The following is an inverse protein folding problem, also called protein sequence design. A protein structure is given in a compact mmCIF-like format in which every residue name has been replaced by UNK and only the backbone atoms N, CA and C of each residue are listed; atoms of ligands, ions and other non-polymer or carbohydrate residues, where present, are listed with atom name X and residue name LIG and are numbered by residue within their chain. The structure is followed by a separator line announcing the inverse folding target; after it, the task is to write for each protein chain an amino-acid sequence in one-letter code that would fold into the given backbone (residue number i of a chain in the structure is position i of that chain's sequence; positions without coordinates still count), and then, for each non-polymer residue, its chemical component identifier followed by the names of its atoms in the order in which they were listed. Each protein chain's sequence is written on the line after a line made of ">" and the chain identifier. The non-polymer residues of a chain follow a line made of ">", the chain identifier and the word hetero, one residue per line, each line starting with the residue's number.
data_IF_915780590243
#
_entry.id   IF_915780590243
#
_cell.length_a   1.000
_cell.length_b   1.000
_cell.length_c   1.000
_cell.angle_alpha   90.00
_cell.angle_beta   90.00
_cell.angle_gamma   90.00
#
_symmetry.space_group_name_H-M   'P 1'
#
loop_
_entity.id
_entity.type
_entity.pdbx_description
1 polymer ?
#
# COMPACT_ATOMS: atom_id res chain seq x y z
N UNK A 1 -18.14 37.75 -11.98
CA UNK A 1 -18.82 36.68 -12.58
C UNK A 1 -18.48 35.65 -10.99
N UNK A 2 -19.18 35.28 -9.97
CA UNK A 2 -19.12 34.86 -9.09
C UNK A 2 -18.78 33.11 -9.47
N UNK A 3 -17.93 32.57 -9.15
CA UNK A 3 -17.46 30.94 -9.29
C UNK A 3 -18.50 30.30 -8.68
N UNK A 4 -19.16 29.55 -10.10
CA UNK A 4 -19.85 28.55 -10.03
C UNK A 4 -19.26 27.48 -8.92
N UNK A 5 -20.18 26.99 -7.94
CA UNK A 5 -19.14 25.71 -7.06
C UNK A 5 -19.35 24.64 -7.60
N UNK A 6 -18.00 24.44 -7.94
CA UNK A 6 -17.99 23.30 -8.82
C UNK A 6 -18.05 21.93 -7.90
N UNK A 7 -19.38 21.26 -7.97
CA UNK A 7 -19.71 20.07 -7.22
C UNK A 7 -19.11 18.99 -7.46
N UNK A 8 -18.15 18.23 -6.25
CA UNK A 8 -17.74 17.31 -6.49
C UNK A 8 -18.77 16.15 -7.38
N UNK A 9 -18.42 15.54 -7.94
CA UNK A 9 -18.73 14.85 -8.80
C UNK A 9 -18.87 13.44 -7.72
N UNK A 10 -20.04 12.31 -8.32
CA UNK A 10 -20.07 10.86 -7.96
C UNK A 10 -18.76 9.88 -7.60
N UNK A 11 -18.46 10.30 -8.96
CA UNK A 11 -17.28 9.43 -9.38
C UNK A 11 -16.01 10.16 -8.30
N UNK A 12 -16.25 11.11 -8.33
CA UNK A 12 -14.38 11.69 -7.33
C UNK A 12 -14.64 11.35 -6.08
N UNK A 13 -16.24 11.31 -5.31
CA UNK A 13 -16.55 10.56 -3.97
C UNK A 13 -16.06 9.12 -4.15
N UNK A 14 -16.22 8.00 -5.00
CA UNK A 14 -16.22 6.85 -5.17
C UNK A 14 -14.25 6.89 -5.22
N UNK A 15 -13.00 7.77 -6.41
CA UNK A 15 -11.83 7.58 -6.35
C UNK A 15 -11.65 7.65 -4.45
N UNK A 16 -11.99 8.62 -4.23
CA UNK A 16 -11.60 9.51 -2.82
C UNK A 16 -12.18 7.98 -1.57
N UNK A 17 -12.77 7.28 -1.81
CA UNK A 17 -12.89 6.10 -1.30
C UNK A 17 -12.26 5.11 -0.95
N UNK A 18 -12.15 4.62 -2.42
CA UNK A 18 -11.19 3.85 -2.80
C UNK A 18 -9.84 4.00 -2.34
N UNK A 19 -9.09 5.42 -3.06
CA UNK A 19 -7.79 5.61 -2.51
C UNK A 19 -7.82 5.65 -0.98
N UNK A 20 -8.45 5.66 0.01
CA UNK A 20 -8.75 6.15 1.13
C UNK A 20 -8.16 4.91 1.43
N UNK A 21 -9.33 3.63 1.06
CA UNK A 21 -9.59 2.29 1.54
C UNK A 21 -7.78 1.20 1.33
N UNK A 22 -7.14 2.09 0.66
CA UNK A 22 -6.46 1.16 0.21
C UNK A 22 -5.22 1.99 0.59
N UNK A 23 -4.98 3.15 0.93
CA UNK A 23 -3.92 3.68 1.37
C UNK A 23 -3.78 3.01 2.84
N UNK A 24 -5.16 2.94 3.84
CA UNK A 24 -5.69 1.89 5.25
C UNK A 24 -5.06 0.49 5.18
N UNK A 25 -4.91 -0.24 4.39
CA UNK A 25 -4.84 -1.12 3.88
C UNK A 25 -3.26 -1.38 3.77
N UNK A 26 -2.97 -0.37 3.08
CA UNK A 26 -1.10 -0.26 2.60
C UNK A 26 -0.34 -0.01 3.80
N UNK A 27 -0.94 0.77 5.01
CA UNK A 27 -0.36 1.15 6.16
C UNK A 27 -0.86 -0.44 7.02
N UNK A 28 -2.09 -0.42 7.38
CA UNK A 28 -2.41 -1.47 8.47
C UNK A 28 -1.83 -2.88 8.06
N UNK A 29 -1.70 -3.45 6.82
CA UNK A 29 -1.12 -4.74 6.45
C UNK A 29 0.38 -5.04 7.34
N UNK A 30 0.67 -4.38 6.75
CA UNK A 30 2.29 -4.45 7.45
C UNK A 30 2.77 -4.18 8.60
N UNK A 31 1.78 -3.20 9.17
CA UNK A 31 1.74 -3.08 10.87
C UNK A 31 1.39 -4.15 11.48
N UNK A 32 0.32 -4.97 10.89
CA UNK A 32 -0.24 -6.05 11.33
C UNK A 32 0.09 -7.41 11.17
N UNK A 33 0.72 -7.58 10.00
CA UNK A 33 0.85 -8.40 9.61
C UNK A 33 2.94 -9.25 9.42
N UNK A 34 3.08 -8.19 9.41
CA UNK A 34 5.10 -8.13 9.76
C UNK A 34 5.32 -8.76 11.15
N UNK A 35 4.90 -7.95 12.26
CA UNK A 35 5.11 -8.85 12.96
C UNK A 35 4.99 -10.02 13.64
N UNK A 36 3.49 -10.49 13.11
CA UNK A 36 3.21 -11.89 13.82
C UNK A 36 4.24 -12.69 12.49
N UNK A 37 4.39 -12.00 11.19
CA UNK A 37 5.52 -13.21 10.67
C UNK A 37 6.91 -13.11 11.03
N UNK A 38 7.56 -12.21 11.63
CA UNK A 38 8.68 -12.27 12.16
C UNK A 38 8.37 -12.78 13.88
N UNK A 39 7.40 -12.97 14.38
CA UNK A 39 7.16 -14.25 15.56
C UNK A 39 7.66 -15.49 15.04
N UNK A 40 6.67 -15.65 14.03
CA UNK A 40 6.73 -17.07 13.52
C UNK A 40 8.14 -17.16 12.79
N UNK A 41 8.53 -16.48 11.80
CA UNK A 41 9.94 -17.28 11.78
C UNK A 41 11.16 -17.29 12.92
N UNK A 42 10.80 -16.54 14.22
CA UNK A 42 11.59 -16.41 15.34
C UNK A 42 11.59 -17.62 15.79
N UNK A 43 10.37 -18.23 16.17
CA UNK A 43 9.89 -19.57 17.16
C UNK A 43 10.28 -20.80 16.25
N UNK A 44 10.59 -20.60 14.49
CA UNK A 44 10.75 -21.29 13.85
C UNK A 44 12.75 -21.49 13.79
N UNK A 45 13.09 -20.93 14.32
CA UNK A 45 14.87 -20.77 14.42
C UNK A 45 15.34 -20.28 12.85
N UNK A 46 14.36 -19.65 11.90
CA UNK A 46 14.93 -19.41 10.54
C UNK A 46 15.33 -17.50 10.85
N UNK A 47 15.80 -17.17 9.81
CA UNK A 47 16.19 -16.38 9.75
C UNK A 47 15.08 -15.63 8.37
N UNK A 48 14.59 -14.96 8.64
CA UNK A 48 13.51 -14.42 7.28
C UNK A 48 14.56 -14.11 5.79
N UNK A 49 13.66 -14.75 4.68
CA UNK A 49 14.90 -14.01 3.38
C UNK A 49 15.14 -12.90 3.29
N UNK A 50 16.82 -12.61 2.79
CA UNK A 50 17.00 -11.06 2.41
C UNK A 50 15.79 -10.80 1.70
N UNK A 51 15.16 -10.97 0.73
CA UNK A 51 14.17 -10.50 0.15
C UNK A 51 12.30 -9.85 0.82
N UNK A 52 12.37 -10.93 1.66
CA UNK A 52 11.30 -10.76 2.74
C UNK A 52 11.43 -9.22 3.41
N UNK A 53 12.69 -9.82 4.25
CA UNK A 53 13.58 -8.36 4.63
C UNK A 53 13.53 -7.29 4.09
N UNK A 54 14.06 -7.03 2.76
CA UNK A 54 13.83 -5.84 1.92
C UNK A 54 12.34 -5.63 1.83
N UNK A 55 11.38 -6.29 1.51
CA UNK A 55 9.99 -6.14 1.12
C UNK A 55 8.78 -5.64 2.22
N UNK A 56 9.59 -6.39 3.80
CA UNK A 56 8.80 -5.97 4.99
C UNK A 56 9.69 -4.60 5.43
N UNK A 57 11.06 -4.70 5.83
CA UNK A 57 11.70 -4.01 6.69
C UNK A 57 12.36 -3.14 5.78
N UNK A 58 12.98 -3.23 4.72
CA UNK A 58 13.26 -2.24 3.25
C UNK A 58 12.50 -1.12 3.35
N UNK A 59 13.47 -0.04 2.60
CA UNK A 59 12.58 1.16 2.70
C UNK A 59 11.26 1.24 1.57
N UNK A 60 11.20 0.43 1.14
CA UNK A 60 10.53 0.02 0.07
C UNK A 60 8.65 0.03 0.83
N UNK A 61 8.31 -0.43 2.03
CA UNK A 61 7.11 -0.68 2.46
C UNK A 61 6.98 0.80 3.13
N UNK A 62 8.31 1.35 3.33
CA UNK A 62 7.97 3.07 3.90
C UNK A 62 8.29 3.80 3.22
N UNK A 63 8.45 3.52 2.11
CA UNK A 63 8.20 4.56 0.69
C UNK A 63 7.25 4.23 0.30
N UNK A 64 6.40 3.21 -0.02
CA UNK A 64 5.04 2.98 -0.09
C UNK A 64 4.34 3.84 0.66
N UNK A 65 4.17 3.51 1.53
CA UNK A 65 3.31 4.13 3.04
C UNK A 65 3.59 5.61 2.50
N UNK A 66 4.40 6.23 2.57
CA UNK A 66 5.05 7.82 2.22
C UNK A 66 4.17 7.97 0.65
N UNK A 67 4.51 7.94 0.11
CA UNK A 67 3.72 7.97 -1.45
C UNK A 67 2.20 8.25 -1.37
N UNK A 68 2.21 6.91 -0.95
CA UNK A 68 0.01 6.57 -0.95
C UNK A 68 -0.09 7.11 -0.02
N UNK A 69 -0.03 7.96 0.99
CA UNK A 69 -0.66 8.71 2.30
C UNK A 69 -0.52 10.15 2.02
N UNK A 70 0.83 9.96 1.52
CA UNK A 70 1.21 11.61 1.03
C UNK A 70 0.12 12.14 -0.39
N UNK A 71 0.27 11.19 -1.71
CA UNK A 71 -0.46 10.85 -2.34
C UNK A 71 -1.94 11.48 -2.58
N UNK A 72 -2.42 10.46 -1.16
CA UNK A 72 -3.81 10.61 -1.05
C UNK A 72 -4.37 11.81 -0.06
N UNK A 73 -3.64 12.19 0.69
CA UNK A 73 -3.98 13.74 1.43
C UNK A 73 -3.70 15.02 0.67
N UNK A 74 -3.08 14.98 -0.69
CA UNK A 74 -2.59 16.10 -1.47
C UNK A 74 -3.94 15.88 -2.68
N UNK A 75 -3.92 14.58 -3.29
CA UNK A 75 -5.23 14.60 -3.98
C UNK A 75 -6.97 15.18 -3.23
N UNK A 76 -6.77 14.55 -2.07
CA UNK A 76 -8.26 15.02 -1.25
C UNK A 76 -8.34 16.45 -1.51
N UNK A 77 -6.96 17.01 -0.84
CA UNK A 77 -6.77 18.34 -0.27
C UNK A 77 -6.97 19.55 -1.78
N UNK A 78 -6.54 18.86 -3.05
CA UNK A 78 -6.62 19.75 -4.17
C UNK A 78 -8.12 19.58 -4.74
N UNK A 79 -8.73 18.49 -4.57
CA UNK A 79 -10.40 18.30 -5.26
C UNK A 79 -10.83 19.47 -4.18
N UNK A 80 -10.96 19.34 -2.53
CA UNK A 80 -11.37 20.34 -1.97
C UNK A 80 -11.14 21.61 -2.48
N UNK A 81 -9.77 22.59 -2.94
CA UNK A 81 -9.50 23.35 -3.32
C UNK A 81 -10.02 24.18 -4.97
N UNK A 82 -10.89 22.69 -5.60
CA UNK A 82 -11.22 22.92 -7.05
C UNK A 82 -10.23 22.79 -8.16
N UNK A 83 -9.10 22.11 -7.61
CA UNK A 83 -8.02 21.87 -8.78
C UNK A 83 -8.36 19.95 -9.21
N UNK A 84 -9.53 20.00 -10.34
CA UNK A 84 -10.05 18.66 -10.41
C UNK A 84 -8.66 17.69 -11.17
N UNK A 85 -8.58 18.27 -12.06
CA UNK A 85 -8.17 17.36 -12.67
C UNK A 85 -6.45 16.94 -12.12
N UNK A 86 -5.83 17.85 -11.34
CA UNK A 86 -4.34 17.43 -10.90
C UNK A 86 -5.05 16.99 -9.51
N UNK A 87 -6.47 16.96 -9.04
CA UNK A 87 -6.42 16.00 -7.68
C UNK A 87 -6.83 14.48 -7.74
N UNK A 88 -7.35 14.99 -8.87
CA UNK A 88 -7.89 12.83 -9.97
C UNK A 88 -6.13 12.40 -10.08
N UNK A 89 -5.50 12.86 -10.90
CA UNK A 89 -4.16 12.16 -11.17
C UNK A 89 -3.47 11.74 -9.82
N UNK A 90 -3.18 12.67 -8.74
CA UNK A 90 -2.70 12.12 -7.70
C UNK A 90 -3.26 10.98 -7.18
N UNK A 91 -4.44 11.11 -7.12
CA UNK A 91 -5.32 9.91 -6.23
C UNK A 91 -5.35 9.10 -7.52
N UNK A 92 -5.54 8.82 -8.89
CA UNK A 92 -4.89 7.95 -9.40
C UNK A 92 -3.51 7.63 -9.13
N UNK A 93 -2.59 8.49 -9.42
CA UNK A 93 -1.17 7.51 -8.70
C UNK A 93 -0.72 7.18 -7.61
N UNK A 94 -1.70 7.46 -6.46
CA UNK A 94 -1.42 7.50 -5.40
C UNK A 94 -2.23 5.63 -5.08
N UNK A 95 -3.41 5.36 -5.88
CA UNK A 95 -4.09 4.09 -5.95
C UNK A 95 -3.16 2.97 -6.55
N UNK A 96 -2.65 3.55 -7.44
CA UNK A 96 -1.77 2.79 -8.50
C UNK A 96 -0.47 2.02 -7.19
N UNK A 97 0.21 3.25 -6.97
CA UNK A 97 1.41 2.75 -6.09
C UNK A 97 0.76 1.81 -4.75
N UNK A 98 -0.38 2.32 -4.27
CA UNK A 98 -0.98 1.51 -3.19
C UNK A 98 -1.43 -0.15 -3.39
N UNK A 99 -1.61 -0.26 -4.92
CA UNK A 99 -1.48 -1.70 -5.60
C UNK A 99 -0.33 -2.29 -5.83
N UNK A 100 0.56 -1.69 -6.47
CA UNK A 100 1.53 -1.79 -6.81
C UNK A 100 2.45 -2.64 -5.39
N UNK A 101 2.54 -1.50 -4.36
CA UNK A 101 2.54 -1.97 -3.04
C UNK A 101 2.18 -3.02 -2.45
N UNK A 102 0.84 -3.30 -2.24
CA UNK A 102 0.08 -4.35 -1.98
C UNK A 102 0.91 -5.75 -2.57
N UNK A 103 0.53 -6.24 -4.03
CA UNK A 103 1.48 -7.19 -4.24
C UNK A 103 2.59 -7.01 -4.57
N UNK A 104 3.85 -6.25 -4.20
CA UNK A 104 4.90 -6.69 -3.32
C UNK A 104 5.39 -7.00 -1.51
N UNK A 105 3.96 -6.55 -1.02
CA UNK A 105 4.11 -7.29 0.20
C UNK A 105 3.35 -8.90 -0.03
N UNK A 106 2.51 -8.94 -0.28
CA UNK A 106 1.88 -10.38 -0.67
C UNK A 106 3.10 -11.39 -1.49
N UNK A 107 3.66 -10.86 -2.24
CA UNK A 107 4.96 -11.66 -2.84
C UNK A 107 5.97 -11.83 -1.73
N UNK A 108 6.22 -10.83 -1.01
CA UNK A 108 7.52 -10.98 -0.11
C UNK A 108 6.98 -11.80 1.33
N UNK A 109 5.71 -12.20 1.65
CA UNK A 109 5.34 -12.98 2.39
C UNK A 109 4.62 -14.02 1.77
N UNK A 110 4.71 -14.78 0.55
CA UNK A 110 4.67 -15.82 -0.34
C UNK A 110 5.95 -16.49 -0.29
N UNK A 111 7.51 -15.37 -0.94
CA UNK A 111 8.38 -16.31 -1.10
C UNK A 111 8.74 -17.37 0.19
N UNK A 112 8.79 -16.57 1.34
CA UNK A 112 8.98 -18.16 1.91
C UNK A 112 8.35 -18.98 2.69
N UNK A 113 6.62 -19.05 2.12
CA UNK A 113 6.04 -20.15 1.75
C UNK A 113 6.63 -21.05 1.23
N UNK A 114 6.60 -20.79 0.05
CA UNK A 114 7.20 -21.80 -1.51
C UNK A 114 8.82 -22.19 -1.14
N UNK A 115 9.27 -21.42 -0.25
CA UNK A 115 10.83 -22.04 -0.39
C UNK A 115 10.81 -23.01 0.83
N UNK A 116 9.90 -23.16 1.99
CA UNK A 116 9.37 -24.14 2.86
C UNK A 116 8.75 -25.25 2.32
N UNK A 117 8.11 -25.28 1.28
CA UNK A 117 7.12 -25.73 0.89
C UNK A 117 8.08 -27.05 0.05
N UNK A 118 8.81 -26.21 -1.39
CA UNK A 118 9.69 -26.92 -1.96
C UNK A 118 11.40 -27.54 -0.67
N UNK A 119 11.00 -27.24 0.09
CA UNK A 119 12.19 -28.24 1.13
C UNK A 119 11.48 -29.30 1.64
N UNK A 120 10.54 -29.24 1.85
CA UNK A 120 9.60 -30.81 2.40
C UNK A 120 9.31 -31.52 1.52
N UNK A 121 8.78 -31.17 0.13
CA UNK A 121 9.16 -31.86 -1.19
C UNK A 121 10.77 -32.45 -1.97
N UNK A 122 11.84 -31.98 -1.03
CA UNK A 122 12.75 -32.64 -1.21
C UNK A 122 13.54 -33.71 -0.34
N UNK A 123 12.87 -33.58 0.82
CA UNK A 123 13.01 -34.72 2.02
C UNK A 123 11.88 -35.72 1.03
#
# INVERSE_FOLDING_TARGET
>A
MKPTPTRVTMLDSILIGIATILSALVVLLPWKVIPRFMQMANDFGETLPMGTRFFLHGGFGLLSVLLTTTGTLLGCGLLVKGRRTMGRWLLIGATGVAMLSYVFVVLGLYLPLVQTASALSAE
#
